data_IF_180386295497
#
_entry.id   IF_180386295497
#
_cell.length_a   1.000
_cell.length_b   1.000
_cell.length_c   1.000
_cell.angle_alpha   90.00
_cell.angle_beta   90.00
_cell.angle_gamma   90.00
#
_symmetry.space_group_name_H-M   'P 1'
#
loop_
_entity.id
_entity.type
_entity.pdbx_description
1 polymer ?
#
# COMPACT_ATOMS: atom_id res chain seq x y z
N UNK A 1 22.07 -46.00 40.90
CA UNK A 1 21.58 -45.86 40.05
C UNK A 1 20.21 -44.47 39.96
N UNK A 2 20.64 -43.51 39.50
CA UNK A 2 19.63 -42.09 39.00
C UNK A 2 19.65 -42.16 38.02
N UNK A 3 18.58 -42.64 37.22
CA UNK A 3 17.43 -41.91 36.06
C UNK A 3 17.03 -41.08 35.62
N UNK A 4 18.20 -40.36 35.08
CA UNK A 4 17.78 -39.07 34.42
C UNK A 4 16.72 -38.81 33.50
N UNK A 5 15.51 -38.29 33.53
CA UNK A 5 14.75 -37.91 32.53
C UNK A 5 15.58 -37.16 31.31
N UNK A 6 14.72 -37.11 30.63
CA UNK A 6 14.94 -36.51 29.19
C UNK A 6 14.57 -35.14 29.26
N UNK A 7 14.99 -34.01 28.99
CA UNK A 7 14.12 -32.62 29.17
C UNK A 7 12.92 -32.44 28.16
N UNK A 8 11.60 -32.34 28.66
CA UNK A 8 10.72 -31.82 27.60
C UNK A 8 10.81 -30.86 26.59
N UNK A 9 10.18 -31.03 25.39
CA UNK A 9 10.43 -29.99 24.45
C UNK A 9 10.07 -29.30 25.04
N UNK A 10 11.03 -27.74 24.84
CA UNK A 10 10.32 -26.40 24.68
C UNK A 10 8.99 -25.94 24.00
N UNK A 11 7.80 -25.50 24.83
CA UNK A 11 7.13 -24.69 23.55
C UNK A 11 7.10 -23.54 23.03
N UNK A 12 7.03 -24.26 21.60
CA UNK A 12 7.28 -22.93 20.71
C UNK A 12 6.23 -21.50 21.46
N UNK A 13 6.60 -20.61 21.46
CA UNK A 13 6.02 -19.49 21.69
C UNK A 13 5.42 -18.94 20.84
N UNK A 14 4.00 -19.64 19.97
CA UNK A 14 3.49 -19.15 19.26
C UNK A 14 3.26 -18.10 18.78
N UNK A 15 3.89 -16.51 18.67
CA UNK A 15 3.88 -15.00 17.87
C UNK A 15 2.58 -15.35 17.68
N UNK A 16 1.25 -14.19 18.06
CA UNK A 16 0.23 -14.22 17.80
C UNK A 16 0.21 -13.75 16.61
N UNK A 17 0.21 -14.59 15.75
CA UNK A 17 -0.59 -14.19 14.00
C UNK A 17 -1.47 -12.92 14.19
N UNK A 18 -0.83 -11.63 13.59
CA UNK A 18 -1.52 -10.66 13.39
C UNK A 18 -2.95 -11.35 12.09
N UNK A 19 -4.12 -10.88 12.48
CA UNK A 19 -5.34 -10.75 12.00
C UNK A 19 -4.86 -10.37 10.26
N UNK A 20 -5.26 -11.29 9.38
CA UNK A 20 -5.50 -10.57 8.00
C UNK A 20 -6.21 -9.78 8.11
N UNK A 21 -5.63 -8.04 7.58
CA UNK A 21 -6.70 -7.09 7.29
C UNK A 21 -7.32 -7.27 5.82
N UNK A 22 -6.41 -7.65 4.66
CA UNK A 22 -6.79 -8.12 3.42
C UNK A 22 -6.44 -9.28 3.18
N UNK A 23 -7.32 -9.74 2.19
CA UNK A 23 -7.30 -10.95 1.83
C UNK A 23 -8.00 -11.95 0.90
N UNK A 24 -7.25 -11.67 -0.39
CA UNK A 24 -7.20 -12.28 -1.78
C UNK A 24 -6.88 -13.57 -1.83
N UNK A 25 -7.97 -13.91 -2.44
CA UNK A 25 -8.08 -15.66 -2.77
C UNK A 25 -8.26 -16.13 -4.57
N UNK A 26 -7.38 -16.32 -5.46
CA UNK A 26 -7.66 -17.26 -6.03
C UNK A 26 -8.26 -15.82 -7.25
N UNK A 27 -7.46 -14.97 -7.22
CA UNK A 27 -7.50 -14.03 -8.01
C UNK A 27 -6.79 -13.86 -9.35
N UNK A 28 -7.69 -13.79 -10.49
CA UNK A 28 -8.00 -13.70 -11.77
C UNK A 28 -7.98 -12.10 -12.23
N UNK A 29 -7.53 -11.62 -13.12
CA UNK A 29 -7.57 -10.29 -13.64
C UNK A 29 -7.22 -10.29 -15.15
N UNK A 30 -8.26 -9.83 -16.15
CA UNK A 30 -8.43 -9.72 -17.50
C UNK A 30 -8.67 -8.53 -17.72
N UNK A 31 -7.27 -8.36 -19.39
CA UNK A 31 -8.02 -6.88 -19.59
C UNK A 31 -8.68 -7.45 -21.12
N UNK A 32 -10.19 -7.74 -21.35
CA UNK A 32 -10.79 -8.08 -22.61
C UNK A 32 -10.40 -9.75 -22.36
N UNK A 33 -9.56 -10.28 -23.56
CA UNK A 33 -9.45 -11.35 -23.75
C UNK A 33 -8.00 -12.00 -23.29
N UNK A 34 -7.16 -10.77 -22.22
CA UNK A 34 -6.02 -11.13 -21.74
C UNK A 34 -5.88 -11.03 -20.10
N UNK A 35 -5.97 -12.70 -20.25
CA UNK A 35 -5.36 -12.71 -18.59
C UNK A 35 -3.82 -12.57 -18.14
N UNK A 36 -3.70 -10.99 -17.01
CA UNK A 36 -3.22 -10.60 -16.46
C UNK A 36 -2.71 -11.04 -15.58
N UNK A 37 -3.38 -11.54 -14.64
CA UNK A 37 -3.23 -11.81 -13.55
C UNK A 37 -3.81 -13.56 -13.56
N UNK A 38 -2.71 -14.25 -12.69
CA UNK A 38 -3.15 -15.53 -12.44
C UNK A 38 -2.93 -16.48 -11.23
N UNK A 39 -4.40 -16.53 -10.49
CA UNK A 39 -4.43 -17.45 -9.31
C UNK A 39 -3.49 -16.61 -8.27
N UNK A 40 -3.62 -15.62 -7.90
CA UNK A 40 -2.63 -14.97 -7.03
C UNK A 40 -3.89 -15.00 -5.26
N UNK A 41 -3.08 -15.37 -4.80
CA UNK A 41 -3.56 -15.81 -2.77
C UNK A 41 -2.83 -14.96 -2.30
N UNK A 42 -2.83 -13.91 -1.39
CA UNK A 42 -2.08 -13.36 -0.63
C UNK A 42 -3.41 -12.49 0.65
N UNK A 43 -2.48 -12.89 2.32
CA UNK A 43 -2.60 -12.00 2.98
C UNK A 43 -2.37 -10.83 3.55
N UNK A 44 -2.45 -9.72 3.52
CA UNK A 44 -2.17 -8.73 4.09
C UNK A 44 -2.44 -7.89 5.86
N UNK A 45 -1.57 -8.18 6.74
CA UNK A 45 -1.82 -8.22 7.91
C UNK A 45 -2.02 -6.98 8.55
N UNK A 46 -2.84 -6.58 9.59
CA UNK A 46 -3.32 -5.25 9.94
C UNK A 46 -1.70 -4.88 10.60
N UNK A 47 -1.76 -3.52 10.11
CA UNK A 47 -0.68 -2.65 10.61
C UNK A 47 0.66 -2.98 10.71
N UNK A 48 0.58 -3.61 9.20
CA UNK A 48 1.83 -4.26 8.30
C UNK A 48 2.05 -3.20 7.40
N UNK A 49 3.18 -3.47 6.90
CA UNK A 49 3.59 -2.81 5.46
C UNK A 49 3.58 -4.32 4.20
N UNK A 50 3.41 -4.20 3.71
CA UNK A 50 3.76 -5.45 2.47
C UNK A 50 3.89 -5.03 1.12
N UNK A 51 4.85 -5.20 0.75
CA UNK A 51 5.25 -4.76 -0.63
C UNK A 51 5.66 -5.81 -1.49
N UNK A 52 5.28 -5.12 -2.63
CA UNK A 52 4.90 -6.45 -3.99
C UNK A 52 6.15 -5.82 -4.95
N UNK A 53 6.83 -6.68 -5.10
CA UNK A 53 8.15 -6.98 -5.72
C UNK A 53 8.46 -7.03 -7.71
N UNK A 54 8.86 -7.41 -8.14
CA UNK A 54 8.92 -7.80 -9.68
C UNK A 54 9.17 -6.62 -10.85
N UNK A 55 9.71 -7.38 -12.14
CA UNK A 55 9.93 -6.35 -13.20
C UNK A 55 8.66 -5.95 -13.32
N UNK A 56 8.76 -4.72 -14.24
CA UNK A 56 7.45 -3.63 -15.20
C UNK A 56 6.69 -5.03 -15.92
N UNK A 57 5.41 -4.39 -15.68
CA UNK A 57 4.72 -5.10 -16.15
C UNK A 57 4.31 -6.52 -15.72
N UNK A 58 4.69 -7.05 -14.34
CA UNK A 58 4.57 -8.19 -14.01
C UNK A 58 3.01 -8.16 -13.63
N UNK A 59 2.29 -7.14 -13.68
CA UNK A 59 1.08 -7.62 -12.65
C UNK A 59 0.93 -7.23 -11.54
N UNK A 60 1.93 -6.27 -10.96
CA UNK A 60 1.83 -5.84 -9.12
C UNK A 60 0.67 -4.49 -8.97
N UNK A 61 0.82 -3.50 -9.99
CA UNK A 61 -0.10 -2.26 -10.07
C UNK A 61 -1.54 -2.43 -10.45
N UNK A 62 -1.58 -3.99 -11.41
CA UNK A 62 -2.99 -4.50 -11.43
C UNK A 62 -3.68 -5.23 -10.29
N UNK A 63 -2.70 -6.09 -9.79
CA UNK A 63 -2.90 -6.66 -8.34
C UNK A 63 -3.98 -5.29 -7.25
N UNK A 64 -2.74 -4.41 -7.25
CA UNK A 64 -3.09 -3.70 -6.37
C UNK A 64 -4.17 -2.47 -6.49
N UNK A 65 -4.53 -2.70 -7.25
CA UNK A 65 -5.54 -1.54 -8.24
C UNK A 65 -7.21 -2.64 -8.32
N UNK A 66 -7.33 -4.00 -7.40
CA UNK A 66 -8.40 -4.96 -7.44
C UNK A 66 -8.51 -4.54 -5.95
N UNK A 67 -7.73 -4.53 -5.06
CA UNK A 67 -8.25 -4.13 -3.61
C UNK A 67 -8.67 -2.83 -3.13
N UNK A 68 -9.16 -2.43 -4.18
CA UNK A 68 -10.17 -0.96 -3.50
C UNK A 68 -11.03 -0.59 -5.06
N UNK A 69 -10.95 -1.72 -5.78
CA UNK A 69 -12.15 -1.67 -6.92
C UNK A 69 -11.60 -0.71 -8.23
N UNK A 70 -10.81 -0.13 -8.29
CA UNK A 70 -10.23 1.37 -8.99
C UNK A 70 -10.05 0.18 -10.22
N UNK A 71 -9.76 -0.83 -10.86
CA UNK A 71 -9.61 -1.46 -11.90
C UNK A 71 -11.35 -1.81 -12.35
N UNK A 72 -12.23 -1.17 -11.99
CA UNK A 72 -13.71 -1.57 -12.43
C UNK A 72 -13.65 -0.16 -13.14
N UNK A 73 -12.88 1.08 -13.36
CA UNK A 73 -12.79 2.07 -14.14
C UNK A 73 -12.03 1.54 -15.60
N UNK A 74 -11.57 0.75 -15.63
CA UNK A 74 -10.71 0.49 -16.72
C UNK A 74 -11.89 -0.29 -17.95
N UNK A 75 -12.02 0.13 -18.99
CA UNK A 75 -13.43 -0.44 -20.06
C UNK A 75 -12.85 -2.21 -20.28
N UNK A 76 -13.92 -2.73 -20.17
CA UNK A 76 -13.27 -4.51 -20.66
C UNK A 76 -12.46 -5.23 -19.55
N UNK A 77 -12.27 -4.65 -17.78
CA UNK A 77 -11.59 -5.28 -17.27
C UNK A 77 -12.91 -6.29 -16.71
N UNK A 78 -12.06 -7.60 -15.95
CA UNK A 78 -13.08 -8.53 -15.45
C UNK A 78 -12.10 -9.00 -14.42
N UNK A 79 -12.38 -9.25 -13.00
CA UNK A 79 -11.36 -9.74 -11.84
C UNK A 79 -12.36 -11.39 -11.45
N UNK A 80 -11.68 -12.21 -11.33
CA UNK A 80 -12.42 -13.51 -10.86
C UNK A 80 -11.80 -13.69 -9.38
N UNK A 81 -12.13 -14.29 -8.50
CA UNK A 81 -12.16 -14.69 -7.17
C UNK A 81 -12.67 -13.48 -6.30
N UNK A 82 -12.02 -14.46 -4.98
CA UNK A 82 -12.73 -13.13 -4.07
C UNK A 82 -11.59 -11.86 -3.46
N UNK A 83 -11.95 -10.90 -2.57
CA UNK A 83 -11.07 -10.12 -2.21
C UNK A 83 -11.98 -9.77 -0.74
N UNK A 84 -11.44 -10.18 0.45
CA UNK A 84 -11.83 -9.74 1.94
C UNK A 84 -11.59 -8.90 2.15
N UNK A 85 -12.02 -7.56 3.08
CA UNK A 85 -11.71 -6.77 4.08
C UNK A 85 -12.31 -6.84 5.07
N UNK A 86 -11.29 -7.06 6.32
CA UNK A 86 -11.86 -7.70 7.72
C UNK A 86 -13.20 -8.66 7.39
N UNK A 87 -12.89 -10.11 6.70
CA UNK A 87 -13.63 -11.09 6.19
C UNK A 87 -15.24 -10.72 5.63
N UNK A 88 -15.41 -9.40 5.43
CA UNK A 88 -16.17 -8.86 4.25
C UNK A 88 -16.10 -9.11 3.02
N UNK A 89 -16.41 -9.33 2.04
CA UNK A 89 -16.22 -9.46 0.57
C UNK A 89 -16.31 -8.15 0.43
N UNK A 90 -15.23 -7.41 -0.21
CA UNK A 90 -14.98 -6.06 -1.04
C UNK A 90 -16.58 -5.61 -2.10
N UNK A 91 -17.18 -7.02 -2.74
CA UNK A 91 -17.75 -6.46 -4.37
C UNK A 91 -19.43 -6.27 -3.11
N UNK A 92 -19.15 -6.99 -2.11
CA UNK A 92 -20.96 -6.67 -1.41
C UNK A 92 -20.83 -4.94 -0.52
N UNK A 93 -19.74 -4.78 -0.92
CA UNK A 93 -19.74 -3.10 -0.01
C UNK A 93 -19.81 -1.71 -1.58
N UNK A 94 -20.64 -0.74 -0.66
CA UNK A 94 -20.78 0.06 -1.72
C UNK A 94 -19.28 0.79 -1.77
N UNK A 95 -18.97 1.00 -3.19
CA UNK A 95 -17.75 1.43 -3.76
C UNK A 95 -16.98 2.78 -3.39
N UNK A 96 -17.83 3.65 -2.97
CA UNK A 96 -17.86 4.65 -2.27
C UNK A 96 -16.91 4.94 -0.52
N UNK A 97 -17.87 3.37 -0.24
CA UNK A 97 -17.47 3.47 1.35
C UNK A 97 -15.88 2.43 1.61
N UNK A 98 -16.20 1.32 0.25
CA UNK A 98 -14.42 0.91 0.02
C UNK A 98 -13.36 1.96 0.24
N UNK A 99 -13.85 2.88 -1.15
CA UNK A 99 -12.10 3.69 -1.30
C UNK A 99 -12.25 4.62 -0.39
N UNK A 100 -12.92 4.74 0.62
CA UNK A 100 -13.03 5.60 1.69
C UNK A 100 -12.07 4.45 2.97
N UNK A 101 -12.67 3.81 3.44
CA UNK A 101 -11.81 2.59 3.65
C UNK A 101 -10.37 2.39 3.31
N UNK A 102 -9.85 2.10 1.81
CA UNK A 102 -8.96 1.83 1.27
C UNK A 102 -8.42 2.48 0.42
N UNK A 103 -7.73 3.71 0.76
CA UNK A 103 -7.17 4.66 -0.02
C UNK A 103 -6.33 4.72 -0.97
N UNK A 104 -6.33 4.96 -1.88
CA UNK A 104 -4.92 4.92 -2.98
C UNK A 104 -4.17 6.04 -3.62
N UNK A 105 -2.90 6.03 -3.44
CA UNK A 105 -1.95 7.17 -4.04
C UNK A 105 -1.28 6.49 -5.38
N UNK A 106 -1.57 7.41 -6.19
CA UNK A 106 -0.84 6.74 -7.47
C UNK A 106 0.54 7.21 -7.90
N UNK A 107 1.16 6.34 -8.49
CA UNK A 107 2.71 5.96 -9.49
C UNK A 107 2.77 8.34 -9.56
N UNK A 108 2.44 8.33 -10.33
CA UNK A 108 2.13 9.96 -10.69
C UNK A 108 1.37 10.67 -9.58
N UNK A 109 2.24 11.90 -8.99
CA UNK A 109 1.05 12.75 -8.14
C UNK A 109 -0.07 12.81 -8.67
N UNK A 110 -1.15 13.47 -8.97
CA UNK A 110 -2.39 13.84 -9.14
C UNK A 110 -3.22 14.77 -8.02
N UNK A 111 -2.68 15.71 -8.15
CA UNK A 111 -3.11 16.77 -6.94
C UNK A 111 -4.54 17.21 -7.69
N UNK A 112 -5.72 17.68 -7.17
CA UNK A 112 -6.52 18.58 -7.66
C UNK A 112 -6.46 19.60 -8.50
N UNK A 113 -6.44 19.94 -9.65
CA UNK A 113 -6.77 21.30 -9.87
C UNK A 113 -7.37 22.93 -8.97
N UNK A 114 -6.96 22.70 -7.64
CA UNK A 114 -7.63 23.57 -6.48
C UNK A 114 -6.00 24.20 -5.51
N UNK A 115 -6.71 24.78 -4.60
CA UNK A 115 -5.39 25.19 -3.25
C UNK A 115 -4.80 23.96 -2.77
N UNK A 116 -4.13 23.94 -1.99
CA UNK A 116 -3.05 22.76 -1.07
C UNK A 116 -4.04 22.85 -0.11
N UNK A 117 -4.98 23.38 0.49
CA UNK A 117 -5.83 23.19 1.81
C UNK A 117 -7.45 22.21 1.19
N UNK A 118 -7.66 22.85 0.12
CA UNK A 118 -8.75 22.37 -0.43
C UNK A 118 -8.62 20.66 -1.14
N UNK A 119 -7.38 20.74 -1.70
CA UNK A 119 -7.16 19.19 -1.80
C UNK A 119 -7.68 18.15 -1.19
N UNK A 120 -6.90 18.26 0.41
CA UNK A 120 -7.29 17.82 1.88
C UNK A 120 -8.66 18.26 1.71
N UNK A 121 -9.44 19.02 1.98
CA UNK A 121 -10.48 19.55 1.96
C UNK A 121 -12.01 18.92 1.38
N UNK A 122 -11.27 18.48 0.56
CA UNK A 122 -12.35 17.99 -0.34
C UNK A 122 -12.98 16.61 -0.02
N UNK A 123 -12.14 15.60 0.19
CA UNK A 123 -12.80 14.11 0.67
C UNK A 123 -13.21 14.54 2.25
N UNK A 124 -13.14 15.33 3.21
CA UNK A 124 -14.11 15.71 4.39
C UNK A 124 -15.35 16.45 3.97
N UNK A 125 -15.31 16.60 2.89
CA UNK A 125 -16.46 17.58 2.41
C UNK A 125 -17.35 17.15 1.97
N UNK A 126 -16.81 15.89 1.19
CA UNK A 126 -17.97 14.89 0.17
C UNK A 126 -18.10 13.68 1.31
N UNK A 127 -17.69 13.41 2.27
CA UNK A 127 -17.68 12.22 3.04
C UNK A 127 -18.56 12.67 4.46
N UNK A 128 -18.58 14.06 4.73
CA UNK A 128 -19.55 14.65 5.74
C UNK A 128 -18.72 14.18 7.03
N UNK A 129 -17.59 14.64 6.72
CA UNK A 129 -16.47 13.69 7.74
C UNK A 129 -16.18 15.20 8.76
N UNK A 130 -16.08 16.31 8.55
CA UNK A 130 -16.10 17.78 9.29
C UNK A 130 -16.54 18.70 8.97
N UNK A 131 -17.71 19.14 10.04
CA UNK A 131 -18.20 20.45 10.50
C UNK A 131 -17.35 21.87 9.68
N UNK A 132 -17.69 22.77 9.57
CA UNK A 132 -17.63 23.74 9.32
C UNK A 132 -16.28 24.48 10.17
N UNK A 133 -16.81 24.24 11.24
CA UNK A 133 -15.15 24.89 12.39
C UNK A 133 -14.07 23.76 12.39
N UNK A 134 -14.54 22.24 11.98
CA UNK A 134 -13.34 21.18 12.21
C UNK A 134 -12.30 21.59 10.97
N UNK A 135 -12.87 21.67 10.05
CA UNK A 135 -11.93 21.41 8.57
C UNK A 135 -10.73 21.72 8.50
N UNK A 136 -10.38 23.01 9.30
CA UNK A 136 -9.22 23.65 9.41
C UNK A 136 -8.19 22.62 9.90
N UNK A 137 -8.64 22.02 10.98
CA UNK A 137 -8.15 21.23 12.13
C UNK A 137 -7.00 20.10 11.56
N UNK A 138 -8.21 19.46 10.83
CA UNK A 138 -8.34 18.41 9.71
C UNK A 138 -7.37 18.38 8.73
N UNK A 139 -7.38 19.80 7.81
CA UNK A 139 -6.33 19.75 7.67
C UNK A 139 -5.03 19.79 7.79
N UNK A 140 -4.43 20.79 8.96
CA UNK A 140 -3.63 20.21 9.26
C UNK A 140 -3.48 19.22 10.11
N UNK A 141 -3.88 18.60 10.56
CA UNK A 141 -3.63 17.44 10.81
C UNK A 141 -3.05 16.39 9.57
N UNK A 142 -4.00 16.30 8.95
CA UNK A 142 -3.56 15.72 7.67
C UNK A 142 -2.58 16.02 7.09
N UNK A 143 -1.99 17.39 6.94
CA UNK A 143 -0.52 17.93 6.48
C UNK A 143 0.68 17.78 7.16
N UNK A 144 0.34 17.87 8.51
CA UNK A 144 0.99 17.34 9.62
C UNK A 144 2.02 15.55 9.40
N UNK A 145 0.37 14.85 9.56
CA UNK A 145 0.81 13.43 9.36
C UNK A 145 1.48 12.75 8.29
N UNK A 146 1.57 13.93 7.01
CA UNK A 146 2.31 13.59 5.64
C UNK A 146 3.79 14.43 5.89
N UNK A 147 3.80 14.73 6.76
CA UNK A 147 5.16 15.55 7.43
C UNK A 147 5.04 16.82 6.00
N UNK A 148 3.93 17.54 5.88
CA UNK A 148 4.10 18.28 4.97
C UNK A 148 3.71 19.44 5.07
N UNK A 149 3.17 19.65 6.66
CA UNK A 149 2.49 20.97 7.40
C UNK A 149 3.56 22.11 7.40
N UNK A 150 5.07 21.93 7.78
CA UNK A 150 6.01 23.31 8.00
C UNK A 150 6.13 23.62 7.06
N UNK A 151 6.44 23.08 5.75
CA UNK A 151 6.71 23.27 4.49
C UNK A 151 5.02 24.03 3.57
N UNK A 152 4.01 24.14 3.93
CA UNK A 152 3.27 24.70 3.04
C UNK A 152 2.16 25.24 4.64
N UNK A 153 1.72 25.62 5.39
CA UNK A 153 1.23 26.18 6.24
C UNK A 153 1.06 27.38 6.17
N UNK A 154 1.78 28.37 5.17
CA UNK A 154 1.71 29.91 5.15
C UNK A 154 1.33 29.95 3.47
N UNK A 155 1.39 28.87 2.95
CA UNK A 155 0.44 29.09 1.51
C UNK A 155 -0.47 27.86 1.23
N UNK A 156 -1.40 27.42 2.06
CA UNK A 156 -2.34 26.53 1.91
C UNK A 156 -3.72 26.76 1.06
N UNK A 157 -3.62 28.41 0.46
CA UNK A 157 -4.40 29.03 -0.53
C UNK A 157 -3.98 29.13 -2.06
N UNK A 158 -2.31 28.58 -1.84
CA UNK A 158 -1.56 28.44 -3.52
C UNK A 158 -2.15 27.48 -4.21
N UNK A 159 -1.85 27.22 -5.85
CA UNK A 159 -2.55 26.20 -6.45
C UNK A 159 -1.38 24.74 -5.88
N UNK A 160 -2.20 24.00 -5.56
CA UNK A 160 -1.23 22.60 -5.39
C UNK A 160 -0.10 22.21 -6.56
N UNK A 161 -0.19 22.64 -7.64
CA UNK A 161 0.80 22.45 -8.51
C UNK A 161 2.03 23.19 -8.29
N UNK A 162 1.84 24.28 -7.69
CA UNK A 162 3.12 25.29 -7.61
C UNK A 162 3.96 24.35 -6.47
N UNK A 163 3.61 23.17 -5.97
CA UNK A 163 4.70 22.29 -5.53
C UNK A 163 5.56 21.58 -6.09
N UNK A 164 6.72 21.33 -5.20
CA UNK A 164 7.52 20.64 -5.69
C UNK A 164 7.13 18.76 -6.50
N UNK A 165 7.71 17.77 -6.89
CA UNK A 165 7.11 16.40 -6.85
C UNK A 165 6.93 15.45 -6.09
N UNK A 166 8.26 16.15 -5.00
CA UNK A 166 7.84 15.06 -4.01
C UNK A 166 6.72 15.83 -2.85
N UNK A 167 6.75 16.72 -2.97
CA UNK A 167 5.33 17.68 -1.98
C UNK A 167 4.39 17.64 -2.45
N UNK A 168 3.99 17.05 -4.24
CA UNK A 168 2.64 16.79 -4.34
C UNK A 168 2.41 15.56 -4.18
N UNK A 169 3.35 14.56 -3.99
CA UNK A 169 2.93 13.01 -3.49
C UNK A 169 2.74 13.03 -2.09
N UNK A 170 3.77 13.77 -1.57
CA UNK A 170 3.02 14.10 0.14
C UNK A 170 1.65 14.80 0.12
N UNK A 171 1.00 15.76 -0.80
CA UNK A 171 0.07 16.14 -0.18
C UNK A 171 -1.10 14.88 -1.25
N UNK A 172 -0.45 14.64 -1.82
CA UNK A 172 -1.77 13.01 -2.69
C UNK A 172 -2.09 11.94 -1.12
N UNK A 173 -0.66 11.50 -0.10
CA UNK A 173 -0.63 10.88 0.56
C UNK A 173 -1.37 11.64 1.63
N UNK A 174 -1.29 13.01 2.05
CA UNK A 174 -2.04 13.77 3.44
C UNK A 174 -3.31 13.57 2.90
N UNK A 175 -4.16 13.56 1.44
CA UNK A 175 -5.27 13.38 1.38
C UNK A 175 -5.94 12.57 1.49
N UNK A 176 -5.27 11.19 0.85
CA UNK A 176 -6.15 10.00 1.15
C UNK A 176 -5.91 9.78 2.91
N UNK A 177 -5.27 10.33 3.86
CA UNK A 177 -4.55 9.76 5.18
C UNK A 177 -6.19 10.68 5.87
N UNK A 178 -6.76 11.94 4.80
CA UNK A 178 -7.39 12.93 5.62
C UNK A 178 -8.64 11.92 5.77
N UNK A 179 -9.15 10.99 5.04
CA UNK A 179 -10.50 10.40 5.46
C UNK A 179 -10.29 9.02 6.74
N UNK A 180 -9.11 9.24 7.11
CA UNK A 180 -8.93 7.66 8.13
C UNK A 180 -8.67 6.54 7.54
N UNK A 181 -8.43 6.29 6.25
CA UNK A 181 -8.47 5.17 5.74
C UNK A 181 -7.69 3.88 6.48
N UNK A 182 -7.94 2.73 6.73
CA UNK A 182 -8.02 1.56 7.49
C UNK A 182 -6.50 0.72 6.78
N UNK A 183 -7.06 0.82 5.21
CA UNK A 183 -5.96 0.77 4.56
C UNK A 183 -5.30 1.52 3.40
N UNK A 184 -3.89 1.40 3.08
CA UNK A 184 -3.51 3.08 2.40
C UNK A 184 -2.60 2.01 1.24
N UNK A 185 -3.13 2.09 -0.29
CA UNK A 185 -2.40 1.31 -1.39
C UNK A 185 -1.59 2.23 -2.15
N UNK A 186 -0.44 1.83 -2.20
CA UNK A 186 1.25 3.53 -2.48
C UNK A 186 1.39 2.16 -3.68
N UNK A 187 1.00 2.29 -4.85
CA UNK A 187 1.66 2.68 -6.52
C UNK A 187 2.91 2.90 -6.76
N UNK A 188 3.90 2.73 -6.50
CA UNK A 188 5.68 3.11 -6.62
C UNK A 188 5.62 4.88 -6.00
N UNK A 189 5.21 5.07 -5.36
CA UNK A 189 5.36 6.22 -4.75
C UNK A 189 6.24 6.91 -4.28
N UNK A 190 7.67 6.47 -5.21
CA UNK A 190 8.77 7.40 -4.80
C UNK A 190 9.60 7.45 -5.86
N UNK A 191 8.90 6.70 -7.67
CA UNK A 191 9.58 6.21 -8.22
C UNK A 191 10.25 7.24 -9.23
N UNK A 192 9.16 8.95 -9.05
CA UNK A 192 10.04 10.07 -10.11
C UNK A 192 10.46 10.97 -8.90
N UNK A 193 11.30 10.54 -7.70
CA UNK A 193 11.48 11.30 -6.64
C UNK A 193 13.12 11.59 -6.42
N UNK A 194 13.65 12.58 -6.65
CA UNK A 194 15.07 12.50 -5.26
C UNK A 194 15.67 11.87 -4.09
N UNK A 195 16.25 11.42 -4.06
CA UNK A 195 16.63 10.73 -2.43
C UNK A 195 16.28 11.40 -1.23
N UNK A 196 16.15 12.66 -1.19
CA UNK A 196 15.99 13.48 0.15
C UNK A 196 14.20 13.15 0.04
N UNK A 197 13.44 13.27 -0.77
CA UNK A 197 11.96 13.24 -0.94
C UNK A 197 12.29 11.62 -0.98
N UNK A 198 12.36 10.74 -1.34
CA UNK A 198 12.31 9.44 -1.45
C UNK A 198 12.68 8.84 0.48
N UNK A 199 13.64 9.20 0.84
CA UNK A 199 13.58 9.25 2.53
C UNK A 199 12.22 9.90 3.17
N UNK A 200 12.18 11.39 3.28
CA UNK A 200 10.81 11.40 3.52
C UNK A 200 9.43 11.09 3.51
N UNK A 201 9.48 10.10 2.40
CA UNK A 201 8.12 8.73 2.03
C UNK A 201 8.53 7.66 2.92
N UNK A 202 9.56 7.48 3.46
CA UNK A 202 9.77 6.07 3.56
C UNK A 202 9.75 6.03 5.74
N UNK A 203 10.23 7.59 5.71
CA UNK A 203 10.09 7.90 7.18
C UNK A 203 8.32 8.04 7.46
N UNK A 204 7.72 8.77 6.72
CA UNK A 204 6.25 8.56 6.49
C UNK A 204 5.97 7.42 6.84
N UNK A 205 6.01 6.38 5.66
CA UNK A 205 5.24 5.20 5.86
C UNK A 205 5.73 4.46 7.52
N UNK A 206 6.80 4.72 7.98
CA UNK A 206 7.05 4.16 9.21
C UNK A 206 5.99 4.49 10.20
N UNK A 207 6.30 6.03 10.44
CA UNK A 207 4.82 6.53 10.92
C UNK A 207 4.01 6.32 11.03
N UNK A 208 3.62 5.98 9.81
CA UNK A 208 1.64 5.49 9.79
C UNK A 208 1.47 3.96 9.93
N UNK A 209 2.50 3.13 10.40
CA UNK A 209 2.23 1.66 10.37
C UNK A 209 1.17 1.46 11.36
N UNK A 210 1.85 1.86 12.73
CA UNK A 210 0.77 1.60 13.63
C UNK A 210 -1.02 2.00 13.43
N UNK A 211 -0.85 2.99 12.74
CA UNK A 211 -2.52 3.52 12.55
C UNK A 211 -3.30 3.05 11.28
N UNK A 212 -2.10 2.34 10.20
CA UNK A 212 -2.65 2.26 9.12
C UNK A 212 -2.24 0.97 8.54
N UNK A 213 -2.83 -0.12 7.42
CA UNK A 213 -1.96 -0.93 7.24
C UNK A 213 -1.48 -0.42 5.72
N UNK A 214 -0.94 -1.34 4.98
CA UNK A 214 -0.20 -0.56 3.54
C UNK A 214 0.25 -1.73 3.03
N UNK A 215 0.07 -1.18 1.61
CA UNK A 215 0.49 -2.18 0.73
C UNK A 215 1.14 -1.24 -0.51
N UNK A 216 2.23 -1.48 -0.89
CA UNK A 216 3.29 -0.52 -1.57
C UNK A 216 3.65 -1.36 -3.14
N UNK A 217 3.24 -1.16 -3.85
CA UNK A 217 4.23 -1.52 -5.58
C UNK A 217 5.62 -0.69 -5.63
N UNK A 218 6.96 -1.20 -5.92
CA UNK A 218 7.76 -0.78 -5.50
C UNK A 218 8.71 -1.78 -7.08
N UNK A 219 9.16 -1.22 -7.61
CA UNK A 219 10.46 -1.73 -8.13
C UNK A 219 11.83 -1.24 -7.72
N UNK A 220 11.70 -0.36 -7.02
CA UNK A 220 13.32 -0.22 -6.15
C UNK A 220 13.75 -1.22 -4.73
N UNK A 221 14.02 -2.51 -5.14
CA UNK A 221 14.26 -3.92 -4.00
C UNK A 221 14.76 -3.06 -2.35
N UNK A 222 15.85 -2.03 -2.42
CA UNK A 222 16.32 -1.99 -1.20
C UNK A 222 15.44 -0.64 -0.63
N UNK A 223 14.24 -0.33 -0.88
CA UNK A 223 12.78 0.69 -0.36
C UNK A 223 12.43 -0.74 0.05
N UNK A 224 11.46 -1.61 -0.78
CA UNK A 224 11.14 -3.04 -0.06
C UNK A 224 11.87 -3.04 1.02
N UNK A 225 13.14 -3.29 1.46
CA UNK A 225 13.61 -4.18 2.35
C UNK A 225 13.87 -3.09 3.43
N UNK A 226 13.49 -2.19 3.45
CA UNK A 226 13.57 -1.42 4.25
C UNK A 226 12.23 -1.09 4.72
N UNK A 227 11.21 -0.94 4.06
CA UNK A 227 9.90 -0.36 4.72
C UNK A 227 9.16 -1.68 4.98
N UNK A 228 9.35 -2.74 4.47
CA UNK A 228 8.46 -3.82 4.77
C UNK A 228 8.09 -4.74 5.34
N UNK A 229 7.06 -5.67 6.06
CA UNK A 229 7.13 -5.97 7.30
C UNK A 229 7.45 -7.78 6.49
N UNK A 230 6.26 -7.76 4.93
CA UNK A 230 6.36 -9.04 4.15
C UNK A 230 6.35 -8.55 3.00
N UNK A 231 6.83 -9.35 1.96
CA UNK A 231 7.38 -8.74 0.36
C UNK A 231 6.65 -10.26 -0.63
N UNK A 232 6.16 -9.78 -1.29
CA UNK A 232 6.45 -10.36 -2.19
C UNK A 232 6.45 -10.36 -3.82
N UNK A 233 7.13 -11.52 -4.12
CA UNK A 233 7.86 -11.22 -5.52
C UNK A 233 6.51 -12.01 -6.98
N UNK A 234 6.26 -10.93 -7.81
CA UNK A 234 5.63 -11.05 -9.12
C UNK A 234 6.44 -11.32 -9.89
N UNK A 235 5.80 -12.58 -11.04
CA UNK A 235 6.78 -12.44 -12.22
C UNK A 235 5.62 -13.04 -13.53
N UNK A 236 5.10 -12.55 -14.22
CA UNK A 236 4.51 -12.67 -15.47
C UNK A 236 3.09 -13.05 -14.52
N UNK A 237 2.36 -12.46 -14.03
CA UNK A 237 1.23 -12.19 -13.55
C UNK A 237 1.05 -13.09 -12.21
N UNK A 238 1.54 -13.99 -11.99
CA UNK A 238 2.15 -14.52 -10.70
C UNK A 238 2.60 -14.28 -9.49
N UNK A 239 2.10 -15.04 -8.54
CA UNK A 239 3.08 -14.61 -7.55
C UNK A 239 3.59 -15.46 -7.39
N UNK A 240 5.12 -15.55 -7.24
CA UNK A 240 5.76 -16.57 -6.74
C UNK A 240 6.24 -17.34 -5.60
N UNK A 241 6.60 -15.87 -5.04
CA UNK A 241 7.35 -16.16 -3.73
C UNK A 241 6.41 -14.94 -2.59
N UNK A 242 5.72 -15.23 -1.09
CA UNK A 242 5.69 -14.41 -0.50
C UNK A 242 5.79 -14.88 0.93
N UNK A 243 6.60 -14.01 1.39
CA UNK A 243 7.36 -14.16 2.66
C UNK A 243 7.88 -13.01 3.81
N UNK A 244 7.98 -13.30 4.99
CA UNK A 244 8.65 -11.82 5.93
C UNK A 244 9.73 -11.51 4.42
N UNK A 245 9.77 -10.14 5.36
CA UNK A 245 10.88 -9.43 3.85
C UNK A 245 11.78 -9.91 4.02
N UNK A 246 12.87 -10.26 5.38
CA UNK A 246 13.95 -10.58 5.55
C UNK A 246 14.26 -11.69 4.72
N UNK A 247 13.50 -12.57 4.99
CA UNK A 247 13.03 -14.07 4.28
C UNK A 247 13.60 -14.05 2.26
N UNK A 248 12.71 -13.06 2.36
CA UNK A 248 12.89 -12.39 0.61
C UNK A 248 13.98 -12.54 0.23
N UNK A 249 14.68 -11.43 1.04
CA UNK A 249 16.01 -10.65 1.01
C UNK A 249 17.37 -11.49 1.27
N UNK A 250 17.29 -12.60 1.70
CA UNK A 250 18.28 -13.18 2.28
C UNK A 250 18.32 -14.93 2.48
N UNK A 251 17.18 -14.96 2.01
CA UNK A 251 17.53 -16.58 2.00
C UNK A 251 15.37 -17.25 0.87
N UNK A 252 15.99 -16.59 -0.20
CA UNK A 252 14.43 -17.09 -0.44
C UNK A 252 14.75 -18.45 -1.00
N UNK A 253 13.48 -18.75 -1.32
CA UNK A 253 13.27 -20.30 -1.70
C UNK A 253 12.62 -20.58 -2.74
N UNK A 254 12.79 -19.49 -3.47
CA UNK A 254 12.26 -20.01 -5.12
C UNK A 254 13.55 -19.36 -5.90
N UNK A 255 14.23 -19.90 -6.94
CA UNK A 255 15.00 -19.73 -7.73
C UNK A 255 15.06 -18.40 -8.35
N UNK A 256 13.58 -18.62 -8.91
CA UNK A 256 13.16 -17.26 -9.41
C UNK A 256 13.53 -15.48 -8.72
N UNK A 257 13.25 -16.18 -7.18
CA UNK A 257 13.11 -14.93 -6.60
C UNK A 257 14.62 -14.81 -6.07
N UNK A 258 15.81 -15.49 -6.39
CA UNK A 258 17.18 -15.39 -6.23
C UNK A 258 17.53 -14.40 -7.28
N UNK A 259 16.99 -15.12 -8.38
CA UNK A 259 17.40 -14.27 -9.41
C UNK A 259 17.30 -13.30 -9.63
N UNK A 260 16.15 -12.91 -9.46
CA UNK A 260 15.82 -10.80 -9.52
C UNK A 260 16.45 -10.28 -8.55
N UNK A 261 16.55 -10.55 -7.14
CA UNK A 261 17.35 -10.21 -6.23
C UNK A 261 18.59 -10.01 -6.53
N UNK A 262 19.10 -10.83 -7.03
CA UNK A 262 20.53 -11.06 -6.95
C UNK A 262 21.02 -10.31 -8.51
N UNK A 263 20.24 -9.97 -8.89
CA UNK A 263 20.39 -8.92 -11.19
C UNK A 263 20.50 -10.05 -11.66
N UNK A 264 20.52 -11.27 -11.60
CA UNK A 264 20.87 -12.19 -12.27
C UNK A 264 19.61 -12.81 -13.32
N UNK A 265 19.07 -12.16 -13.34
CA UNK A 265 17.27 -11.99 -13.91
C UNK A 265 17.50 -11.53 -15.13
N UNK A 266 17.30 -11.98 -16.53
CA UNK A 266 17.94 -11.86 -17.69
C UNK A 266 17.43 -12.86 -19.05
#
# INVERSE_FOLDING_TARGET
MSSAQPPEPSESVQTPTAKPKLRAANINFYYGSFKALHDISLEMHTNQITALIGPSGCGKSTFLRTLNRINETIRHSRVEGKILLDDEDITNVDVTSLRRRVGMVFQRPNPFPKSIGDNIAYGLKINGMARRGELKDRVEQSLRRAALWDEVKDKLHESAYALSGGQQQRLCIARALAVDPEVLLLDEPCSALDPIATAKIEELMFSLKDQCTMVIVTHNMQQAARVADNTGFFLLGKLIEFDKTDVIFKNPSRKETEDYITGRFG
#
